data_IF_884016572197
#
_entry.id   IF_884016572197
#
_cell.length_a   1.000
_cell.length_b   1.000
_cell.length_c   1.000
_cell.angle_alpha   90.00
_cell.angle_beta   90.00
_cell.angle_gamma   90.00
#
_symmetry.space_group_name_H-M   'P 1'
#
loop_
_entity.id
_entity.type
_entity.pdbx_description
1 polymer ?
#
# COMPACT_ATOMS: atom_id res chain seq x y z
N UNK A 1 -55.14 0.65 -26.75
CA UNK A 1 -55.60 -0.59 -26.56
C UNK A 1 -55.82 -1.35 -25.19
N UNK A 2 -57.34 -0.84 -25.13
CA UNK A 2 -57.94 -1.26 -23.84
C UNK A 2 -57.73 -2.47 -22.84
N UNK A 3 -57.14 -3.20 -23.29
CA UNK A 3 -56.58 -4.66 -23.25
C UNK A 3 -55.06 -4.36 -22.61
N UNK A 4 -54.42 -3.42 -23.17
CA UNK A 4 -52.70 -3.48 -22.84
C UNK A 4 -52.36 -1.96 -22.51
N UNK A 5 -52.96 -1.50 -20.92
CA UNK A 5 -52.99 0.08 -20.69
C UNK A 5 -51.57 0.67 -20.52
N UNK A 6 -50.56 1.41 -21.22
CA UNK A 6 -49.30 1.76 -20.68
C UNK A 6 -49.56 3.30 -19.89
N UNK A 7 -48.96 2.93 -18.71
CA UNK A 7 -48.15 4.39 -17.81
C UNK A 7 -47.42 5.35 -18.48
N UNK A 8 -48.13 6.28 -18.76
CA UNK A 8 -47.45 7.36 -19.79
C UNK A 8 -46.46 8.48 -18.85
N UNK A 9 -47.28 8.37 -17.26
CA UNK A 9 -46.73 9.28 -16.59
C UNK A 9 -47.27 9.49 -15.36
N UNK A 10 -47.21 10.39 -14.48
CA UNK A 10 -48.16 10.10 -12.95
C UNK A 10 -48.12 11.96 -12.72
N UNK A 11 -49.27 12.30 -11.94
CA UNK A 11 -49.23 13.39 -11.98
C UNK A 11 -49.85 13.37 -9.99
N UNK A 12 -49.29 14.51 -9.77
CA UNK A 12 -49.98 14.41 -8.05
C UNK A 12 -51.04 15.20 -8.03
N UNK A 13 -51.66 15.03 -6.98
CA UNK A 13 -53.44 15.48 -6.26
C UNK A 13 -53.41 15.93 -5.00
N UNK A 14 -54.48 16.02 -4.25
CA UNK A 14 -54.45 16.40 -3.05
C UNK A 14 -54.08 15.74 -2.00
N UNK A 15 -54.67 13.79 -2.33
CA UNK A 15 -54.29 13.09 -1.17
C UNK A 15 -52.65 12.46 -1.81
N UNK A 16 -52.31 12.76 -2.77
CA UNK A 16 -50.62 12.65 -3.33
C UNK A 16 -49.99 13.50 -3.86
N UNK A 17 -49.48 14.48 -2.84
CA UNK A 17 -48.44 15.87 -3.03
C UNK A 17 -47.43 15.46 -3.88
N UNK A 18 -46.63 16.55 -4.14
CA UNK A 18 -45.19 16.72 -4.86
C UNK A 18 -44.51 16.10 -4.11
N UNK A 19 -43.35 15.56 -4.27
CA UNK A 19 -42.73 14.69 -3.64
C UNK A 19 -41.42 15.30 -2.76
N UNK A 20 -41.09 16.45 -3.42
CA UNK A 20 -40.25 17.90 -2.85
C UNK A 20 -41.16 18.92 -2.62
N UNK A 21 -41.46 19.06 -1.10
CA UNK A 21 -42.49 20.70 -0.70
C UNK A 21 -41.87 21.72 -1.78
N UNK A 22 -43.58 22.37 -2.07
CA UNK A 22 -42.94 23.29 -2.83
C UNK A 22 -43.55 24.81 -2.16
N UNK A 23 -43.29 26.15 -2.21
CA UNK A 23 -42.29 26.45 -2.85
C UNK A 23 -40.72 26.58 -2.89
N UNK A 24 -40.49 25.68 -1.93
CA UNK A 24 -38.99 25.68 -1.18
C UNK A 24 -38.16 24.95 -2.31
N UNK A 25 -38.40 23.86 -2.74
CA UNK A 25 -38.09 22.79 -3.47
C UNK A 25 -38.23 22.82 -5.35
N UNK A 26 -38.48 24.21 -5.55
CA UNK A 26 -39.36 23.75 -7.04
C UNK A 26 -38.13 24.00 -7.76
N UNK A 27 -36.80 24.47 -7.80
CA UNK A 27 -35.65 23.42 -8.40
C UNK A 27 -35.33 22.27 -8.31
N UNK A 28 -35.68 21.44 -7.78
CA UNK A 28 -35.95 20.38 -7.89
C UNK A 28 -36.88 19.45 -8.81
N UNK A 29 -36.00 18.56 -9.39
CA UNK A 29 -36.92 17.14 -10.07
C UNK A 29 -36.10 16.11 -9.93
N UNK A 30 -36.94 14.77 -10.45
CA UNK A 30 -36.33 13.34 -10.24
C UNK A 30 -37.62 12.25 -10.53
N UNK A 31 -37.36 10.90 -9.41
CA UNK A 31 -38.15 10.10 -8.99
C UNK A 31 -37.48 9.42 -7.85
N UNK A 32 -38.85 9.42 -7.85
CA UNK A 32 -38.23 8.81 -6.00
C UNK A 32 -39.48 7.36 -5.53
N UNK A 33 -39.09 6.34 -5.27
CA UNK A 33 -39.58 5.75 -5.02
C UNK A 33 -40.07 4.87 -3.37
N UNK A 34 -40.94 4.56 -2.65
CA UNK A 34 -41.20 3.74 -1.44
C UNK A 34 -41.31 2.21 -1.88
N UNK A 35 -40.29 1.79 -0.41
CA UNK A 35 -40.29 0.60 0.36
C UNK A 35 -41.94 -0.16 -0.12
N UNK A 36 -41.85 -0.74 -0.50
CA UNK A 36 -43.40 -1.57 -0.21
C UNK A 36 -43.62 -2.31 1.24
N UNK A 37 -44.62 -2.88 1.76
CA UNK A 37 -45.00 -3.13 3.10
C UNK A 37 -44.19 -3.00 3.71
N UNK A 38 -44.56 -1.60 4.21
CA UNK A 38 -44.20 -1.06 5.74
C UNK A 38 -42.85 0.33 5.32
N UNK A 39 -42.45 0.53 4.35
CA UNK A 39 -41.57 1.57 4.20
C UNK A 39 -42.30 3.18 4.93
N UNK A 40 -41.25 3.65 4.83
CA UNK A 40 -41.52 5.05 5.86
C UNK A 40 -41.53 6.29 5.04
N UNK A 41 -42.38 7.26 5.02
CA UNK A 41 -42.20 8.24 4.22
C UNK A 41 -41.14 9.23 5.01
N UNK A 42 -39.98 9.85 3.95
CA UNK A 42 -39.21 10.55 3.96
C UNK A 42 -39.26 12.11 3.51
N UNK A 43 -39.08 13.06 3.47
CA UNK A 43 -38.51 13.67 2.44
C UNK A 43 -38.15 13.87 1.09
N UNK A 44 -37.49 12.93 1.22
CA UNK A 44 -36.44 12.35 -0.38
C UNK A 44 -35.27 13.32 -0.57
N UNK A 45 -34.71 13.92 0.70
CA UNK A 45 -33.16 15.09 0.87
C UNK A 45 -32.26 13.65 1.11
N UNK A 46 -31.10 14.55 1.52
CA UNK A 46 -29.78 13.62 1.90
C UNK A 46 -30.15 12.88 2.82
N UNK A 47 -30.33 13.94 3.74
CA UNK A 47 -30.56 13.62 5.34
C UNK A 47 -31.62 12.85 6.08
N UNK A 48 -33.10 12.85 5.15
CA UNK A 48 -34.52 12.24 5.50
C UNK A 48 -34.99 11.62 4.42
N UNK A 49 -34.07 10.50 3.63
CA UNK A 49 -34.81 9.52 2.44
C UNK A 49 -35.84 9.28 2.39
N UNK A 50 -36.27 8.76 3.74
CA UNK A 50 -37.21 8.01 4.22
C UNK A 50 -36.72 6.15 3.59
N UNK A 51 -37.57 5.57 3.58
CA UNK A 51 -37.29 4.23 2.51
C UNK A 51 -37.68 4.20 1.51
N UNK A 52 -36.76 4.88 0.28
CA UNK A 52 -37.00 5.15 -1.07
C UNK A 52 -35.27 5.00 -1.18
N UNK A 53 -35.36 4.33 -3.34
CA UNK A 53 -34.55 4.88 -4.15
C UNK A 53 -34.79 6.34 -4.63
N UNK A 54 -33.68 7.39 -4.58
CA UNK A 54 -34.02 8.53 -5.64
C UNK A 54 -32.80 8.63 -6.12
N UNK A 55 -33.79 8.98 -7.16
CA UNK A 55 -32.65 9.65 -8.20
C UNK A 55 -33.34 10.85 -8.35
N UNK A 56 -32.26 12.23 -7.96
CA UNK A 56 -32.71 13.51 -7.97
C UNK A 56 -32.20 14.58 -8.77
N UNK A 57 -32.60 15.25 -9.41
CA UNK A 57 -31.75 16.85 -9.81
C UNK A 57 -32.16 18.33 -8.49
N UNK A 58 -30.95 18.63 -8.86
CA UNK A 58 -31.45 20.24 -8.22
C UNK A 58 -30.72 21.06 -9.36
N UNK A 59 -31.05 21.68 -9.54
CA UNK A 59 -31.21 22.56 -10.54
C UNK A 59 -30.39 24.36 -9.88
N UNK A 60 -30.59 24.64 -8.83
CA UNK A 60 -30.46 26.05 -8.52
C UNK A 60 -28.82 26.33 -8.74
N UNK A 61 -29.07 27.29 -9.37
CA UNK A 61 -27.71 28.17 -9.96
C UNK A 61 -27.22 27.99 -9.00
N UNK A 62 -25.94 27.46 -9.00
CA UNK A 62 -24.43 27.50 -7.39
C UNK A 62 -24.72 26.63 -6.92
N UNK A 63 -26.09 25.42 -6.65
CA UNK A 63 -26.14 24.73 -6.04
C UNK A 63 -26.86 23.31 -6.79
N UNK A 64 -26.09 22.87 -7.82
CA UNK A 64 -26.53 22.05 -8.74
C UNK A 64 -25.82 20.59 -8.40
N UNK A 65 -27.20 19.45 -8.25
CA UNK A 65 -26.47 18.40 -7.98
C UNK A 65 -27.43 17.28 -8.26
N UNK A 66 -26.66 16.40 -9.12
CA UNK A 66 -27.30 14.94 -9.28
C UNK A 66 -27.44 14.16 -7.81
N UNK A 67 -28.19 13.04 -7.64
CA UNK A 67 -28.28 12.74 -6.31
C UNK A 67 -28.79 11.28 -6.50
N UNK A 68 -27.98 10.29 -6.33
CA UNK A 68 -28.14 9.11 -6.88
C UNK A 68 -28.91 8.15 -5.59
N UNK A 69 -29.87 7.55 -4.64
CA UNK A 69 -29.78 6.80 -3.34
C UNK A 69 -30.47 5.77 -3.58
N UNK A 70 -29.72 4.76 -3.77
CA UNK A 70 -29.86 3.07 -3.34
C UNK A 70 -30.76 2.86 -1.39
N UNK A 71 -31.41 2.48 -1.39
CA UNK A 71 -31.97 2.42 0.40
C UNK A 71 -31.46 1.23 0.78
N UNK A 72 -30.97 0.26 -0.56
CA UNK A 72 -30.28 -1.20 0.41
C UNK A 72 -29.11 -1.37 -0.58
N UNK A 73 -29.58 -1.93 -1.45
CA UNK A 73 -28.30 -2.31 -2.71
C UNK A 73 -28.26 -1.37 -4.11
N UNK A 74 -26.96 -1.17 -4.24
CA UNK A 74 -27.12 -0.76 -5.42
C UNK A 74 -26.22 -1.31 -6.58
N UNK A 75 -26.74 -2.23 -7.83
CA UNK A 75 -25.87 -2.85 -9.07
C UNK A 75 -25.69 -1.98 -10.29
N UNK A 76 -25.09 -2.25 -10.41
CA UNK A 76 -23.66 -1.14 -11.51
C UNK A 76 -23.37 -1.92 -12.60
N UNK A 77 -23.97 -2.05 -13.77
CA UNK A 77 -23.11 -2.92 -14.65
C UNK A 77 -23.19 -2.27 -16.11
N UNK A 78 -21.85 -2.23 -16.44
CA UNK A 78 -21.35 -1.93 -17.78
C UNK A 78 -20.85 -2.76 -18.86
N UNK A 79 -21.30 -2.78 -19.59
CA UNK A 79 -21.42 -4.27 -20.92
C UNK A 79 -19.63 -4.06 -21.46
N UNK A 80 -19.31 -2.53 -21.83
CA UNK A 80 -18.05 -2.35 -22.37
C UNK A 80 -16.99 -1.59 -21.37
N UNK A 81 -17.22 -0.26 -21.78
CA UNK A 81 -16.63 0.47 -21.23
C UNK A 81 -17.14 1.95 -20.16
N UNK A 82 -16.16 2.10 -19.13
CA UNK A 82 -16.43 3.32 -17.97
C UNK A 82 -15.83 4.25 -18.10
N UNK A 83 -16.31 5.61 -18.17
CA UNK A 83 -15.28 7.01 -18.20
C UNK A 83 -15.36 7.24 -16.96
N UNK A 84 -14.98 7.29 -16.32
CA UNK A 84 -15.19 8.72 -15.12
C UNK A 84 -14.30 9.77 -15.12
N UNK A 85 -14.91 11.06 -15.23
CA UNK A 85 -14.15 12.53 -14.95
C UNK A 85 -14.95 13.12 -13.98
N UNK A 86 -13.71 13.35 -13.20
CA UNK A 86 -14.06 14.37 -11.38
C UNK A 86 -13.03 15.59 -12.34
N UNK A 87 -13.96 16.66 -11.82
CA UNK A 87 -13.27 18.11 -11.94
C UNK A 87 -12.56 18.62 -11.12
N UNK A 88 -12.78 18.17 -10.02
CA UNK A 88 -12.16 18.77 -8.52
C UNK A 88 -11.96 17.40 -7.72
N UNK A 89 -12.50 17.42 -6.47
CA UNK A 89 -12.70 15.85 -5.68
C UNK A 89 -13.66 15.25 -5.86
N UNK A 90 -13.17 13.57 -5.35
CA UNK A 90 -13.47 12.52 -5.30
C UNK A 90 -13.73 11.85 -3.98
N UNK A 91 -14.24 11.33 -3.34
CA UNK A 91 -14.68 11.13 -2.15
C UNK A 91 -15.10 9.52 -2.10
N UNK A 92 -14.27 8.69 -1.72
CA UNK A 92 -15.13 7.14 -1.39
C UNK A 92 -15.02 6.90 -0.10
N UNK A 93 -16.19 6.28 0.77
CA UNK A 93 -16.20 5.87 2.11
C UNK A 93 -16.57 4.51 1.87
N UNK A 94 -16.73 2.91 2.66
CA UNK A 94 -16.49 2.03 2.13
C UNK A 94 -16.62 1.65 4.13
N UNK A 95 -18.00 1.43 4.61
CA UNK A 95 -17.92 1.25 5.77
C UNK A 95 -17.45 -0.62 6.66
N UNK A 96 -17.04 -1.01 5.31
CA UNK A 96 -16.66 -2.63 5.71
C UNK A 96 -16.17 -2.70 4.70
N UNK A 97 -16.35 -3.71 3.99
CA UNK A 97 -15.02 -4.28 2.68
C UNK A 97 -15.09 -3.84 1.25
N UNK A 98 -14.02 -3.63 1.12
CA UNK A 98 -13.31 -3.09 -0.34
C UNK A 98 -13.44 -4.46 -1.36
N UNK A 99 -13.75 -4.91 -2.27
CA UNK A 99 -12.98 -6.32 -2.88
C UNK A 99 -12.46 -5.14 -4.50
N UNK A 100 -11.91 -5.61 -4.86
CA UNK A 100 -10.91 -4.48 -6.33
C UNK A 100 -10.50 -5.57 -7.03
N UNK A 101 -11.33 -6.54 -8.12
CA UNK A 101 -10.35 -7.22 -8.99
C UNK A 101 -10.05 -7.03 -10.28
N UNK A 102 -9.36 -7.05 -10.90
CA UNK A 102 -8.71 -6.35 -12.19
C UNK A 102 -7.80 -7.18 -13.18
N UNK A 103 -8.31 -8.29 -13.70
CA UNK A 103 -8.16 -9.48 -14.63
C UNK A 103 -6.87 -9.15 -15.68
N UNK A 104 -6.57 -7.61 -16.07
CA UNK A 104 -5.32 -7.08 -17.04
C UNK A 104 -4.54 -6.20 -15.94
N UNK A 105 -4.18 -5.17 -16.66
CA UNK A 105 -3.76 -4.05 -16.34
C UNK A 105 -3.78 -3.09 -15.38
N UNK A 106 -3.53 -2.88 -14.65
CA UNK A 106 -3.86 -1.53 -13.59
C UNK A 106 -2.33 -0.31 -13.62
N UNK A 107 -2.65 1.06 -14.44
CA UNK A 107 -1.98 2.08 -14.09
C UNK A 107 -2.21 3.16 -13.24
N UNK A 108 -1.55 2.91 -12.13
CA UNK A 108 -2.05 4.46 -11.18
C UNK A 108 -0.73 5.65 -10.72
N UNK A 109 -1.49 6.61 -11.40
CA UNK A 109 -0.49 7.75 -11.60
C UNK A 109 -1.11 8.85 -10.06
N UNK A 110 -0.36 9.38 -9.44
CA UNK A 110 -0.39 10.29 -8.49
C UNK A 110 0.25 11.43 -8.37
N UNK A 111 0.54 12.56 -9.05
CA UNK A 111 1.32 13.63 -9.33
C UNK A 111 1.77 14.62 -7.79
N UNK A 112 0.93 13.85 -6.97
CA UNK A 112 1.83 14.67 -5.37
C UNK A 112 2.05 13.83 -4.87
N UNK A 113 1.19 13.45 -3.58
CA UNK A 113 1.31 12.84 -2.52
C UNK A 113 0.36 11.33 -2.20
N UNK A 114 1.19 10.38 -2.14
CA UNK A 114 0.00 9.07 -1.50
C UNK A 114 0.24 8.69 -0.25
N UNK A 115 -0.46 8.36 0.52
CA UNK A 115 -0.31 7.87 1.63
C UNK A 115 -1.17 6.40 1.87
N UNK A 116 -0.75 5.34 2.71
CA UNK A 116 -1.57 4.62 2.80
C UNK A 116 -1.16 3.76 4.60
N UNK A 117 -1.64 3.86 4.47
CA UNK A 117 -2.37 3.22 6.50
C UNK A 117 -3.15 2.14 6.47
N UNK A 118 -1.80 1.15 7.01
CA UNK A 118 -2.83 -0.25 7.13
C UNK A 118 -2.66 -0.79 8.56
N UNK A 119 -4.15 -0.35 9.37
CA UNK A 119 -3.83 -1.22 10.81
C UNK A 119 -4.14 -2.22 11.17
N UNK A 120 -3.83 -3.21 10.67
CA UNK A 120 -4.25 -4.72 10.30
C UNK A 120 -2.32 -5.09 9.42
N UNK A 121 -2.70 -5.81 8.97
CA UNK A 121 -1.62 -7.32 8.28
C UNK A 121 -1.83 -6.71 6.43
N UNK A 122 -0.68 -6.16 5.62
CA UNK A 122 -0.70 -6.29 4.78
C UNK A 122 -0.01 -7.30 3.86
N UNK A 123 -0.31 -8.14 2.88
CA UNK A 123 0.74 -8.94 1.69
C UNK A 123 0.57 -8.59 0.11
N UNK A 124 1.71 -8.45 -0.39
CA UNK A 124 1.79 -8.27 -1.34
C UNK A 124 2.29 -9.16 -1.93
N UNK A 125 1.54 -9.90 -3.18
CA UNK A 125 2.82 -10.87 -3.88
C UNK A 125 3.01 -10.26 -5.39
N UNK A 126 4.36 -10.70 -5.89
CA UNK A 126 4.41 -10.66 -7.18
C UNK A 126 5.14 -11.79 -7.80
N UNK A 127 4.06 -12.21 -9.03
CA UNK A 127 5.17 -13.35 -9.62
C UNK A 127 6.32 -13.06 -10.81
N UNK A 128 6.41 -11.95 -10.99
CA UNK A 128 7.55 -11.89 -11.89
C UNK A 128 8.21 -10.96 -11.31
N UNK A 129 8.54 -9.72 -11.91
CA UNK A 129 9.57 -8.78 -11.45
C UNK A 129 8.45 -7.66 -11.00
N UNK A 130 9.30 -6.91 -9.79
CA UNK A 130 9.12 -5.71 -8.71
C UNK A 130 10.30 -4.51 -8.98
N UNK A 131 10.23 -3.34 -9.67
CA UNK A 131 11.17 -2.48 -9.37
C UNK A 131 10.50 -1.58 -8.65
N UNK A 132 11.51 -0.63 -7.65
CA UNK A 132 11.30 0.48 -6.98
C UNK A 132 12.27 1.11 -7.14
N UNK A 133 11.66 2.66 -7.67
CA UNK A 133 12.99 3.95 -7.52
C UNK A 133 12.40 4.62 -6.60
N UNK A 134 13.41 5.18 -6.11
CA UNK A 134 12.96 6.08 -4.81
C UNK A 134 14.81 7.21 -5.51
N UNK A 135 13.66 8.98 -5.90
CA UNK A 135 14.94 9.69 -5.99
C UNK A 135 15.35 10.57 -5.20
N UNK A 136 15.46 10.52 -3.87
CA UNK A 136 15.69 11.10 -2.94
C UNK A 136 15.50 10.15 -1.20
N UNK A 137 15.13 9.89 -0.54
CA UNK A 137 15.14 9.09 0.98
C UNK A 137 14.09 8.08 0.92
N UNK A 138 14.64 6.62 1.42
CA UNK A 138 14.02 5.90 1.56
C UNK A 138 14.29 5.58 3.38
N UNK A 139 13.10 5.16 3.82
CA UNK A 139 13.28 5.18 5.68
C UNK A 139 12.33 3.96 5.89
N UNK A 140 13.26 2.51 6.29
CA UNK A 140 12.19 1.73 6.85
C UNK A 140 12.73 1.30 7.91
N UNK A 141 11.35 1.10 8.85
CA UNK A 141 11.67 0.73 9.96
C UNK A 141 10.86 -0.54 10.07
N UNK A 142 11.35 -1.57 11.31
CA UNK A 142 10.44 -2.70 11.47
C UNK A 142 11.07 -2.42 13.12
N UNK A 143 9.70 -3.32 13.51
CA UNK A 143 9.99 -2.71 15.06
C UNK A 143 10.54 -4.22 15.72
N UNK A 144 10.21 -5.24 15.09
CA UNK A 144 10.61 -6.84 15.81
C UNK A 144 11.59 -7.61 14.47
N UNK A 145 10.85 -8.05 13.65
CA UNK A 145 11.59 -8.87 12.74
C UNK A 145 11.63 -8.34 11.16
N UNK A 146 12.74 -8.57 10.66
CA UNK A 146 13.10 -8.75 9.32
C UNK A 146 13.21 -10.44 8.84
N UNK A 147 13.01 -10.75 7.58
CA UNK A 147 13.11 -11.89 7.11
C UNK A 147 13.56 -11.68 5.41
N UNK A 148 14.93 -11.58 5.06
CA UNK A 148 15.17 -11.65 3.64
C UNK A 148 15.66 -12.82 3.74
N UNK A 149 15.11 -13.58 2.42
CA UNK A 149 15.35 -14.93 1.60
C UNK A 149 15.75 -14.53 -0.04
N UNK A 150 16.84 -14.52 -0.37
CA UNK A 150 16.88 -14.46 -1.85
C UNK A 150 17.71 -15.45 -2.78
N UNK A 151 17.35 -16.15 -3.42
CA UNK A 151 17.76 -17.69 -3.90
C UNK A 151 18.28 -17.77 -4.82
N UNK A 152 18.97 -16.97 -5.45
CA UNK A 152 20.55 -16.69 -6.29
C UNK A 152 21.05 -15.38 -5.92
N UNK A 153 21.13 -14.00 -6.30
CA UNK A 153 22.18 -13.04 -6.05
C UNK A 153 21.35 -11.71 -5.77
N UNK A 154 22.17 -11.25 -4.68
CA UNK A 154 21.94 -9.53 -3.95
C UNK A 154 23.47 -8.83 -4.17
N UNK A 155 22.73 -7.91 -4.99
CA UNK A 155 23.96 -6.88 -4.84
C UNK A 155 23.52 -5.23 -3.63
N UNK A 156 24.08 -5.16 -2.76
CA UNK A 156 24.66 -3.55 -2.57
C UNK A 156 25.75 -2.85 -3.22
N UNK A 157 25.62 -1.75 -3.49
CA UNK A 157 26.11 -0.41 -4.40
C UNK A 157 25.83 0.56 -3.14
N UNK A 158 26.88 1.16 -2.42
CA UNK A 158 26.71 2.10 -1.28
C UNK A 158 27.48 3.34 -2.06
N UNK A 159 27.69 4.22 -2.31
CA UNK A 159 27.96 5.71 -3.39
C UNK A 159 28.77 6.26 -1.87
N UNK A 160 28.32 6.16 -0.94
CA UNK A 160 29.57 7.32 0.20
C UNK A 160 29.91 6.08 1.58
N UNK A 161 28.94 5.79 2.32
CA UNK A 161 29.16 5.58 3.77
C UNK A 161 27.69 4.43 3.85
N UNK A 162 28.40 3.26 4.36
CA UNK A 162 27.40 2.18 5.24
C UNK A 162 27.77 2.19 6.89
N UNK A 163 26.30 2.22 7.64
CA UNK A 163 26.80 1.78 8.59
C UNK A 163 26.14 0.40 9.48
N UNK A 164 26.74 -0.16 9.82
CA UNK A 164 26.03 -1.39 10.47
C UNK A 164 25.70 -1.69 12.06
N UNK A 165 25.16 -1.50 12.75
CA UNK A 165 25.10 -1.56 14.36
C UNK A 165 23.99 -2.60 14.43
N UNK A 166 24.89 -3.89 15.67
CA UNK A 166 24.20 -5.31 15.50
C UNK A 166 24.32 -5.55 16.90
N UNK A 167 23.29 -5.07 17.81
CA UNK A 167 23.16 -5.09 19.43
C UNK A 167 23.64 -6.43 20.29
N UNK A 168 23.64 -7.38 19.75
CA UNK A 168 24.16 -8.81 20.43
C UNK A 168 25.14 -9.33 19.32
N UNK A 169 24.73 -10.14 18.33
CA UNK A 169 25.19 -11.49 17.69
C UNK A 169 25.03 -10.92 16.23
N UNK A 170 25.78 -11.36 15.34
CA UNK A 170 26.41 -11.05 14.19
C UNK A 170 26.82 -12.53 13.77
N UNK A 171 25.99 -13.51 12.58
CA UNK A 171 26.62 -14.75 12.33
C UNK A 171 26.80 -14.55 10.86
N UNK A 172 27.81 -15.01 9.92
CA UNK A 172 27.97 -14.64 8.52
C UNK A 172 28.91 -16.11 8.43
N UNK A 173 27.83 -16.87 7.65
CA UNK A 173 27.94 -18.21 6.78
C UNK A 173 28.46 -17.83 5.49
N UNK A 174 29.73 -18.36 5.17
CA UNK A 174 29.94 -18.24 3.70
C UNK A 174 30.43 -19.91 2.90
N UNK A 175 29.60 -20.40 2.53
CA UNK A 175 30.35 -21.64 2.05
C UNK A 175 31.47 -21.70 0.84
N UNK A 176 31.36 -20.79 0.68
CA UNK A 176 32.74 -21.16 -0.75
C UNK A 176 33.99 -19.70 -0.82
N UNK A 177 33.43 -18.55 -0.76
CA UNK A 177 34.40 -17.40 -0.84
C UNK A 177 34.31 -15.90 -0.76
N UNK A 178 34.47 -15.84 0.67
CA UNK A 178 35.03 -14.76 1.27
C UNK A 178 35.82 -13.59 0.42
N UNK A 179 35.53 -12.54 0.00
CA UNK A 179 36.94 -11.65 -0.31
C UNK A 179 36.66 -9.74 0.56
N UNK A 180 37.58 -9.62 0.98
CA UNK A 180 37.35 -8.69 1.93
C UNK A 180 38.59 -7.02 1.15
N UNK A 181 38.36 -6.25 0.37
CA UNK A 181 39.44 -5.36 -0.14
C UNK A 181 38.95 -4.19 0.62
N UNK A 182 39.73 -3.15 0.67
CA UNK A 182 40.00 -1.99 1.55
C UNK A 182 40.69 -0.97 0.86
N UNK A 183 40.66 -0.23 0.26
CA UNK A 183 41.46 0.66 -0.27
C UNK A 183 42.68 1.54 0.76
N UNK A 184 42.10 1.46 1.87
CA UNK A 184 42.86 2.23 2.70
C UNK A 184 43.16 1.61 4.04
N UNK A 185 42.14 1.55 4.90
CA UNK A 185 42.32 1.28 6.03
C UNK A 185 41.54 0.12 6.67
N UNK A 186 41.96 -1.17 7.16
CA UNK A 186 40.89 -1.79 7.96
C UNK A 186 41.50 -2.16 9.52
N UNK A 187 40.29 -1.95 10.47
CA UNK A 187 40.35 -1.97 11.21
C UNK A 187 39.30 -2.47 12.33
N UNK A 188 39.81 -3.71 13.18
CA UNK A 188 39.27 -4.80 13.94
C UNK A 188 39.41 -4.57 15.09
N UNK A 189 38.54 -4.23 16.13
CA UNK A 189 38.79 -4.26 17.52
C UNK A 189 37.69 -4.95 18.52
N UNK A 190 38.84 -5.77 18.93
CA UNK A 190 38.13 -7.36 20.11
C UNK A 190 38.47 -7.13 21.33
N UNK A 191 37.12 -6.90 22.15
CA UNK A 191 37.02 -6.53 23.30
C UNK A 191 37.79 -7.85 24.88
N UNK A 192 37.33 -9.28 24.25
CA UNK A 192 37.57 -10.15 24.84
C UNK A 192 38.56 -11.11 24.43
N UNK A 193 38.34 -11.54 23.02
CA UNK A 193 38.78 -12.74 22.32
C UNK A 193 38.92 -13.02 20.69
N UNK A 194 39.59 -13.33 20.22
CA UNK A 194 39.44 -13.44 18.41
C UNK A 194 40.38 -14.99 18.22
N UNK A 195 39.80 -15.38 18.08
CA UNK A 195 39.45 -17.13 17.13
C UNK A 195 39.92 -17.02 15.54
N UNK A 196 41.25 -17.48 15.37
CA UNK A 196 40.91 -17.94 13.40
C UNK A 196 41.43 -19.17 13.67
N UNK A 197 40.64 -19.63 12.92
CA UNK A 197 41.25 -21.02 12.59
C UNK A 197 41.04 -21.50 10.85
N UNK A 198 42.38 -21.91 10.53
CA UNK A 198 42.65 -22.40 9.23
C UNK A 198 43.12 -23.65 9.08
N UNK A 199 42.04 -24.41 8.18
CA UNK A 199 42.76 -26.39 8.50
C UNK A 199 43.81 -26.59 7.46
N UNK A 200 43.68 -26.06 6.42
CA UNK A 200 44.86 -26.64 5.38
C UNK A 200 45.95 -24.96 5.16
N UNK A 201 45.63 -23.72 5.05
CA UNK A 201 46.29 -22.73 4.37
C UNK A 201 46.26 -21.24 5.16
N UNK A 202 46.81 -20.58 5.43
CA UNK A 202 46.96 -19.37 5.80
C UNK A 202 48.28 -18.47 5.17
N UNK A 203 48.08 -17.71 4.19
CA UNK A 203 49.31 -16.66 3.94
C UNK A 203 48.77 -15.23 4.56
N UNK A 204 49.99 -14.63 5.06
CA UNK A 204 49.85 -13.46 5.21
C UNK A 204 51.03 -12.63 4.65
N UNK A 205 51.07 -11.61 3.87
CA UNK A 205 51.90 -10.74 2.78
C UNK A 205 52.18 -9.65 3.73
N UNK A 206 53.02 -9.01 3.97
CA UNK A 206 52.87 -7.28 4.45
C UNK A 206 54.21 -7.01 3.55
N UNK A 207 53.71 -5.94 2.76
CA UNK A 207 54.73 -4.81 1.90
C UNK A 207 55.58 -4.31 2.48
N UNK A 208 55.27 -3.53 3.64
CA UNK A 208 56.32 -2.22 4.41
C UNK A 208 57.02 -3.04 5.94
N UNK A 209 55.36 -3.09 6.71
CA UNK A 209 56.17 -4.02 8.31
C UNK A 209 54.62 -4.41 8.65
N UNK A 210 55.16 -5.36 9.48
CA UNK A 210 54.34 -6.58 10.36
C UNK A 210 54.91 -5.70 11.94
N UNK A 211 53.92 -5.56 12.87
CA UNK A 211 54.04 -4.82 14.00
C UNK A 211 53.15 -6.29 14.96
N UNK A 212 53.78 -6.59 16.07
CA UNK A 212 52.93 -7.62 16.66
C UNK A 212 53.15 -6.70 18.01
N UNK A 213 52.29 -6.80 18.73
CA UNK A 213 52.31 -6.73 20.72
C UNK A 213 51.76 -7.34 21.22
N UNK A 214 52.42 -7.95 22.42
CA UNK A 214 51.79 -8.71 23.01
C UNK A 214 52.47 -8.40 24.42
N UNK A 215 51.05 -8.64 25.04
CA UNK A 215 51.27 -8.09 26.71
C UNK A 215 51.80 -8.86 27.55
N UNK A 216 51.14 -9.84 27.80
CA UNK A 216 51.57 -11.26 28.54
C UNK A 216 52.27 -12.00 28.22
N UNK A 217 51.88 -13.06 27.13
CA UNK A 217 52.45 -14.01 26.60
C UNK A 217 51.76 -14.42 24.76
N UNK A 218 52.98 -14.53 24.40
CA UNK A 218 52.83 -15.54 22.88
C UNK A 218 53.51 -17.01 22.80
N UNK A 219 52.74 -17.72 22.32
CA UNK A 219 53.15 -19.11 22.45
C UNK A 219 52.90 -19.68 20.79
N UNK A 220 53.74 -20.24 19.90
CA UNK A 220 53.82 -20.65 18.62
C UNK A 220 54.23 -21.93 19.16
N UNK A 221 53.51 -23.08 18.69
CA UNK A 221 53.63 -24.26 18.47
C UNK A 221 53.59 -24.97 17.14
N UNK A 222 54.44 -25.69 16.48
CA UNK A 222 54.58 -25.90 15.14
C UNK A 222 54.71 -27.77 15.26
N UNK A 223 53.87 -28.06 14.41
CA UNK A 223 53.35 -29.76 14.83
C UNK A 223 54.41 -30.29 14.07
N UNK A 224 55.27 -30.42 12.72
CA UNK A 224 56.32 -30.89 11.98
C UNK A 224 57.42 -29.74 11.73
N UNK A 225 58.55 -30.05 11.34
CA UNK A 225 60.12 -29.17 11.60
C UNK A 225 59.52 -27.86 10.82
N UNK A 226 60.31 -26.80 11.10
CA UNK A 226 60.80 -25.91 10.13
C UNK A 226 61.81 -26.61 9.60
N UNK A 227 61.96 -26.41 8.63
CA UNK A 227 63.41 -26.28 7.17
C UNK A 227 63.27 -25.08 6.99
#
# INVERSE_FOLDING_TARGET
DEDYPIITGRVYNAMQTVQWGLPANKTMSGIKTRSSQGGTSGDGLKDSPGTANVLRFEDLAGAEQLWLHAQKDQLTEVENDEDKWVGNDRRKTVDRDEENTIHRDRTEIVDRNEKINVHGWRTEEVDLDETITIHQNRIERVDLNESVDIGKNQTFTIGINRTKTVGKNENDTITKNWTVSTGKMKTETVGLGYIQTTTVFKLMTVGVAYVENVGVHMQTTVGMTQN
#
